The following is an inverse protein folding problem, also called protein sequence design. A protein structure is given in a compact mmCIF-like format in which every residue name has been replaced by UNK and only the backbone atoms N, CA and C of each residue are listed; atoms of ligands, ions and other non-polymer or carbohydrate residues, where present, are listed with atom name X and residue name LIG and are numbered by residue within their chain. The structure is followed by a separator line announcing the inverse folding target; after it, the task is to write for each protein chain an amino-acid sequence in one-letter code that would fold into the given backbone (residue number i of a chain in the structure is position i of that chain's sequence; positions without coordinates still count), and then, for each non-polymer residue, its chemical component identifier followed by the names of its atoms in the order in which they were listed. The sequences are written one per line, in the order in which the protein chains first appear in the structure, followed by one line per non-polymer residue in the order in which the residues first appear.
data_IF_168586282898
#
_entry.id   IF_168586282898
#
_cell.length_a   1.000
_cell.length_b   1.000
_cell.length_c   1.000
_cell.angle_alpha   90.00
_cell.angle_beta   90.00
_cell.angle_gamma   90.00
#
_symmetry.space_group_name_H-M   'P 1'
#
loop_
_entity.id
_entity.type
_entity.pdbx_description
1 polymer ?
#
# COMPACT_ATOMS: atom_id res chain seq x y z
N UNK A 1 -33.30 -15.30 2.55
CA UNK A 1 -32.33 -14.81 2.17
C UNK A 1 -31.17 -16.43 2.13
N UNK A 2 -30.56 -16.36 0.45
CA UNK A 2 -29.91 -17.78 0.02
C UNK A 2 -28.63 -17.44 0.58
N UNK A 3 -28.27 -19.32 1.19
CA UNK A 3 -26.81 -19.13 1.63
C UNK A 3 -25.89 -19.84 1.05
N UNK A 4 -26.43 -20.30 -0.17
CA UNK A 4 -25.56 -20.69 -1.60
C UNK A 4 -25.95 -21.94 -2.07
N UNK A 5 -25.55 -21.91 -3.01
CA UNK A 5 -26.53 -23.80 -3.81
C UNK A 5 -25.33 -24.90 -3.64
N UNK A 6 -25.84 -25.94 -3.56
CA UNK A 6 -25.17 -27.35 -3.68
C UNK A 6 -24.71 -27.90 -5.38
N UNK A 7 -23.44 -28.36 -5.42
CA UNK A 7 -22.70 -28.87 -4.38
C UNK A 7 -21.55 -27.91 -3.80
N UNK A 8 -21.50 -26.44 -4.20
CA UNK A 8 -20.46 -25.57 -4.07
C UNK A 8 -20.24 -25.18 -2.70
N UNK A 9 -21.65 -25.65 -1.66
CA UNK A 9 -21.12 -25.22 -0.45
C UNK A 9 -21.96 -26.83 -0.01
N UNK A 10 -21.27 -27.20 0.99
CA UNK A 10 -21.72 -28.34 1.68
C UNK A 10 -22.95 -28.48 3.03
N UNK A 11 -23.55 -29.35 2.90
CA UNK A 11 -24.97 -29.31 3.81
C UNK A 11 -24.39 -29.05 5.35
N UNK A 12 -23.10 -29.32 5.42
CA UNK A 12 -22.51 -29.38 7.03
C UNK A 12 -21.99 -27.68 7.22
N UNK A 13 -21.36 -26.80 6.08
CA UNK A 13 -21.30 -25.80 5.82
C UNK A 13 -22.67 -24.87 6.27
N UNK A 14 -23.11 -25.28 5.17
CA UNK A 14 -24.86 -24.18 5.12
C UNK A 14 -25.61 -24.40 6.38
N UNK A 15 -25.47 -25.31 7.35
CA UNK A 15 -25.61 -25.57 9.07
C UNK A 15 -24.98 -24.58 9.44
N UNK A 16 -23.78 -24.50 9.38
CA UNK A 16 -22.92 -23.48 9.73
C UNK A 16 -23.33 -22.13 9.98
N UNK A 17 -23.62 -21.65 9.08
CA UNK A 17 -24.04 -20.38 8.63
C UNK A 17 -25.31 -19.89 8.80
N UNK A 18 -26.63 -21.17 8.48
CA UNK A 18 -27.73 -20.57 9.23
C UNK A 18 -27.96 -20.24 10.38
N UNK A 19 -27.20 -21.06 11.11
CA UNK A 19 -27.07 -20.51 12.84
C UNK A 19 -26.69 -19.69 12.89
N UNK A 20 -25.12 -18.94 12.38
CA UNK A 20 -24.53 -17.89 12.77
C UNK A 20 -25.54 -16.48 12.35
N UNK A 21 -26.16 -16.71 11.13
CA UNK A 21 -27.38 -15.84 10.62
C UNK A 21 -28.32 -15.73 11.90
N UNK A 22 -29.05 -17.09 12.42
CA UNK A 22 -29.96 -16.75 13.30
C UNK A 22 -29.50 -16.19 14.77
N UNK A 23 -28.03 -16.34 14.94
CA UNK A 23 -27.38 -15.47 16.31
C UNK A 23 -27.49 -13.79 16.16
N UNK A 24 -26.87 -13.59 14.27
CA UNK A 24 -27.19 -12.08 14.06
C UNK A 24 -28.22 -11.54 14.08
N UNK A 25 -29.38 -12.52 13.77
CA UNK A 25 -30.94 -11.59 14.21
C UNK A 25 -30.90 -11.76 14.66
N UNK A 26 -30.87 -13.02 16.78
CA UNK A 26 -31.49 -12.65 17.59
C UNK A 26 -30.41 -11.58 18.65
N UNK A 27 -28.95 -10.78 18.06
CA UNK A 27 -29.04 -9.73 18.38
C UNK A 27 -29.54 -8.71 17.75
N UNK A 28 -30.32 -8.23 16.88
CA UNK A 28 -31.04 -7.39 16.39
C UNK A 28 -30.20 -7.20 15.18
N UNK A 29 -29.26 -7.32 14.39
CA UNK A 29 -27.90 -6.86 13.47
C UNK A 29 -28.58 -7.66 12.17
N UNK A 30 -29.15 -6.77 11.46
CA UNK A 30 -29.33 -7.64 9.81
C UNK A 30 -27.94 -8.43 9.07
N UNK A 31 -27.91 -9.18 8.91
CA UNK A 31 -26.61 -10.24 8.06
C UNK A 31 -26.52 -9.63 7.17
N UNK A 32 -26.98 -8.81 5.97
CA UNK A 32 -26.71 -8.06 4.94
C UNK A 32 -25.78 -7.25 5.61
N UNK A 33 -26.13 -6.01 6.88
CA UNK A 33 -24.87 -4.85 6.94
C UNK A 33 -23.82 -5.68 7.22
N UNK A 34 -23.62 -6.82 8.02
CA UNK A 34 -22.47 -8.01 8.31
C UNK A 34 -21.66 -7.72 7.16
N UNK A 35 -22.65 -8.27 5.95
CA UNK A 35 -21.84 -8.69 4.83
C UNK A 35 -21.15 -7.70 4.17
N UNK A 36 -22.05 -6.51 3.94
CA UNK A 36 -21.40 -4.82 3.77
C UNK A 36 -20.14 -4.54 4.01
N UNK A 37 -20.30 -4.74 5.34
CA UNK A 37 -19.19 -4.18 6.21
C UNK A 37 -17.62 -5.11 5.86
N UNK A 38 -18.09 -6.89 5.83
CA UNK A 38 -16.80 -7.66 5.09
C UNK A 38 -16.17 -7.18 3.86
N UNK A 39 -17.07 -6.79 3.23
CA UNK A 39 -17.06 -6.35 1.89
C UNK A 39 -15.88 -4.90 1.80
N UNK A 40 -16.65 -3.97 2.18
CA UNK A 40 -16.00 -2.73 2.52
C UNK A 40 -14.17 -3.08 3.52
N UNK A 41 -14.45 -4.00 4.35
CA UNK A 41 -12.95 -4.24 4.89
C UNK A 41 -11.65 -4.92 4.20
N UNK A 42 -12.24 -5.68 2.83
CA UNK A 42 -11.95 -6.55 2.08
C UNK A 42 -11.56 -5.88 0.78
N UNK A 43 -11.91 -4.32 0.41
CA UNK A 43 -11.68 -3.70 -0.78
C UNK A 43 -10.41 -2.99 0.29
N UNK A 44 -10.67 -2.42 1.19
CA UNK A 44 -9.98 -1.79 2.20
C UNK A 44 -8.59 -2.07 2.26
N UNK A 45 -8.90 -3.33 2.53
CA UNK A 45 -7.20 -4.43 2.13
C UNK A 45 -6.64 -4.80 0.74
N UNK A 46 -7.76 -4.58 0.21
CA UNK A 46 -7.12 -4.48 -1.35
C UNK A 46 -6.15 -3.44 -2.04
N UNK A 47 -6.85 -1.93 -2.17
CA UNK A 47 -6.71 -1.22 -1.88
C UNK A 47 -4.81 -0.90 -1.21
N UNK A 48 -5.08 -1.04 0.32
CA UNK A 48 -3.74 -1.11 1.02
C UNK A 48 -2.81 -1.35 0.09
N UNK A 49 -3.06 -2.69 -0.22
CA UNK A 49 -1.81 -3.42 -0.76
C UNK A 49 -1.27 -2.99 -2.02
N UNK A 50 -2.53 -2.45 -2.66
CA UNK A 50 -1.74 -2.14 -3.89
C UNK A 50 -1.19 -0.55 -3.63
N UNK A 51 -1.57 0.01 -3.04
CA UNK A 51 -0.75 1.40 -2.63
C UNK A 51 1.05 0.88 -2.48
N UNK A 52 0.60 -0.20 -1.39
CA UNK A 52 1.80 -0.61 -0.77
C UNK A 52 3.13 -0.96 -1.92
N UNK A 53 2.65 -1.83 -3.16
CA UNK A 53 2.87 -2.48 -4.35
C UNK A 53 3.30 -1.34 -5.24
N UNK A 54 2.45 -0.06 -5.01
CA UNK A 54 3.18 1.20 -5.96
C UNK A 54 4.03 1.85 -5.40
N UNK A 55 4.23 2.04 -4.26
CA UNK A 55 5.37 2.19 -3.16
C UNK A 55 6.60 1.75 -3.14
N UNK A 56 6.36 0.07 -3.18
CA UNK A 56 7.16 -0.31 -3.70
C UNK A 56 8.31 0.11 -4.51
N UNK A 57 9.17 1.02 -4.15
CA UNK A 57 10.11 1.58 -5.32
C UNK A 57 11.99 0.58 -5.13
N UNK A 58 11.73 -0.17 -7.13
CA UNK A 58 12.45 -1.28 -7.03
C UNK A 58 14.35 -0.40 -6.53
N UNK A 59 14.90 -1.37 -5.98
CA UNK A 59 16.47 -0.65 -5.43
C UNK A 59 16.94 0.21 -6.47
N UNK A 60 16.87 -0.20 -7.90
CA UNK A 60 17.19 0.55 -9.26
C UNK A 60 16.56 1.59 -9.33
N UNK A 61 15.58 1.95 -9.44
CA UNK A 61 14.83 3.36 -8.75
C UNK A 61 14.98 4.37 -7.74
N UNK A 62 14.89 3.68 -6.70
CA UNK A 62 15.67 4.40 -5.31
C UNK A 62 17.15 4.69 -5.58
N UNK A 63 18.14 4.27 -6.43
CA UNK A 63 19.21 4.68 -6.67
C UNK A 63 19.64 5.45 -7.52
N UNK A 64 18.44 5.34 -8.37
CA UNK A 64 18.32 6.95 -9.61
C UNK A 64 17.93 7.90 -9.14
N UNK A 65 16.92 7.77 -8.55
CA UNK A 65 16.26 9.06 -7.32
C UNK A 65 17.31 10.08 -6.51
N UNK A 66 18.02 9.09 -6.45
CA UNK A 66 18.98 9.51 -4.62
C UNK A 66 20.47 10.15 -5.87
N UNK A 67 20.56 9.60 -6.50
CA UNK A 67 21.55 9.94 -8.03
C UNK A 67 21.05 11.40 -8.62
N UNK A 68 20.06 11.54 -9.07
CA UNK A 68 19.50 12.78 -9.38
C UNK A 68 18.50 13.45 -8.82
N UNK A 69 18.44 13.89 -7.42
CA UNK A 69 17.83 14.45 -6.51
C UNK A 69 19.04 15.15 -5.60
N UNK A 70 19.74 14.21 -5.19
CA UNK A 70 21.26 14.50 -4.08
C UNK A 70 22.59 14.92 -4.66
N UNK A 71 22.46 13.59 -5.62
CA UNK A 71 23.87 13.48 -5.63
C UNK A 71 24.69 14.73 -6.84
N UNK A 72 23.44 14.70 -7.82
CA UNK A 72 24.03 15.89 -9.19
C UNK A 72 24.33 17.21 -8.44
N UNK A 73 23.46 17.31 -7.39
CA UNK A 73 23.26 18.85 -6.94
C UNK A 73 24.86 18.83 -6.03
N UNK A 74 25.48 18.18 -5.13
CA UNK A 74 26.70 18.05 -4.67
C UNK A 74 27.33 18.00 -5.55
N UNK A 75 27.64 17.18 -6.76
CA UNK A 75 29.02 17.30 -7.30
C UNK A 75 28.89 18.41 -8.53
N UNK A 76 27.86 19.90 -8.82
CA UNK A 76 27.70 20.95 -9.00
C UNK A 76 28.35 21.72 -8.31
N UNK A 77 28.26 21.31 -6.77
CA UNK A 77 27.92 22.52 -5.90
C UNK A 77 29.38 22.27 -5.64
N UNK A 78 29.98 21.18 -5.42
CA UNK A 78 31.62 21.19 -5.16
C UNK A 78 32.40 21.54 -6.07
N UNK A 79 31.97 21.45 -7.24
CA UNK A 79 33.10 21.82 -8.30
C UNK A 79 33.41 23.63 -8.80
N UNK A 80 31.82 24.27 -8.32
CA UNK A 80 31.70 25.51 -8.05
C UNK A 80 32.58 26.04 -6.99
N UNK A 81 32.95 25.15 -6.06
CA UNK A 81 33.68 25.57 -4.70
C UNK A 81 35.35 25.35 -5.05
N UNK A 82 35.19 24.31 -5.98
CA UNK A 82 36.87 24.05 -6.21
C UNK A 82 37.42 24.99 -7.18
N UNK A 83 36.65 25.78 -8.49
CA UNK A 83 36.64 26.58 -8.94
C UNK A 83 36.69 28.00 -8.02
N UNK A 84 36.04 28.42 -7.80
CA UNK A 84 36.03 29.45 -6.60
C UNK A 84 37.45 29.47 -6.05
N UNK A 85 38.06 28.44 -5.26
CA UNK A 85 38.78 28.28 -4.62
C UNK A 85 40.51 28.75 -5.46
N UNK A 86 40.20 27.92 -6.37
CA UNK A 86 41.37 28.19 -7.19
C UNK A 86 41.59 29.08 -7.41
N UNK A 87 40.78 30.17 -8.46
CA UNK A 87 40.61 31.05 -8.60
C UNK A 87 41.27 32.42 -7.39
N UNK A 88 40.42 32.63 -6.53
CA UNK A 88 41.18 32.98 -5.75
C UNK A 88 42.61 32.59 -4.79
N UNK A 89 42.95 32.02 -5.09
CA UNK A 89 44.73 31.09 -4.60
C UNK A 89 45.62 31.58 -6.01
N UNK A 90 44.91 31.93 -7.41
CA UNK A 90 45.56 32.33 -8.31
C UNK A 90 46.06 33.97 -8.30
N UNK A 91 44.59 34.54 -7.21
CA UNK A 91 45.09 35.82 -7.04
C UNK A 91 46.05 36.63 -6.37
N UNK A 92 46.45 35.58 -5.18
CA UNK A 92 47.32 35.41 -4.08
C UNK A 92 48.97 35.28 -4.50
N UNK A 93 49.16 34.71 -5.65
CA UNK A 93 50.32 34.48 -5.90
C UNK A 93 50.58 34.85 -7.15
#
# INVERSE_FOLDING_TARGET
MTIGVFPDLSIKEARKIARELKTLMAKGIDPREVKRQQQIAEDEKRIKERERKANDITFKELCYKYIEEYAKIYIINWQSDAARIYNYGKLLF
#
